data_IF_116310471224
#
_entry.id   IF_116310471224
#
_cell.length_a   1.000
_cell.length_b   1.000
_cell.length_c   1.000
_cell.angle_alpha   90.00
_cell.angle_beta   90.00
_cell.angle_gamma   90.00
#
_symmetry.space_group_name_H-M   'P 1'
#
loop_
_entity.id
_entity.type
_entity.pdbx_description
1 polymer ?
#
# COMPACT_ATOMS: atom_id res chain seq x y z
N UNK A 1 -45.85 -64.71 32.48
CA UNK A 1 -45.93 -63.64 31.58
C UNK A 1 -44.77 -62.72 32.61
N UNK A 2 -43.55 -61.89 32.31
CA UNK A 2 -42.31 -61.01 32.35
C UNK A 2 -42.18 -60.51 31.25
N UNK A 3 -42.32 -59.24 31.43
CA UNK A 3 -42.37 -58.02 30.55
C UNK A 3 -40.59 -57.40 31.12
N UNK A 4 -39.59 -57.83 30.37
CA UNK A 4 -38.28 -57.16 30.69
C UNK A 4 -38.17 -55.92 29.44
N UNK A 5 -37.93 -54.64 30.63
CA UNK A 5 -38.01 -53.12 29.98
C UNK A 5 -36.58 -52.94 29.81
N UNK A 6 -36.22 -53.05 28.89
CA UNK A 6 -34.85 -52.64 28.64
C UNK A 6 -34.37 -51.16 28.22
N UNK A 7 -34.06 -50.15 29.50
CA UNK A 7 -33.96 -49.01 29.33
C UNK A 7 -32.86 -48.94 28.65
N UNK A 8 -32.88 -48.40 27.28
CA UNK A 8 -31.37 -47.25 26.34
C UNK A 8 -31.45 -46.26 26.57
N UNK A 9 -30.20 -46.54 27.74
CA UNK A 9 -29.75 -44.61 27.84
C UNK A 9 -28.93 -44.73 26.93
N UNK A 10 -29.44 -44.08 25.72
CA UNK A 10 -28.81 -42.68 24.90
C UNK A 10 -27.82 -41.93 25.58
N UNK A 11 -26.65 -42.47 25.92
CA UNK A 11 -25.12 -41.10 26.00
C UNK A 11 -25.36 -40.13 24.92
N UNK A 12 -26.33 -39.34 24.69
CA UNK A 12 -25.75 -38.39 23.63
C UNK A 12 -24.25 -37.84 24.12
N UNK A 13 -22.98 -37.96 23.80
CA UNK A 13 -22.24 -37.15 23.85
C UNK A 13 -22.62 -35.92 23.17
N UNK A 14 -22.80 -34.93 23.99
CA UNK A 14 -23.11 -33.43 23.12
C UNK A 14 -21.22 -33.44 23.01
N UNK A 15 -20.55 -33.41 21.55
CA UNK A 15 -19.21 -33.15 20.98
C UNK A 15 -19.93 -32.13 20.86
N UNK A 16 -19.91 -31.37 21.19
CA UNK A 16 -19.81 -29.64 21.52
C UNK A 16 -18.68 -29.99 20.33
N UNK A 17 -18.81 -29.96 19.31
CA UNK A 17 -18.05 -29.41 18.02
C UNK A 17 -17.70 -28.17 17.82
N UNK A 18 -16.28 -27.66 18.43
CA UNK A 18 -16.27 -26.43 18.76
C UNK A 18 -15.94 -25.43 17.39
N UNK A 19 -16.90 -24.96 17.50
CA UNK A 19 -17.15 -23.77 16.15
C UNK A 19 -15.66 -22.75 16.90
N UNK A 20 -14.85 -23.35 16.49
CA UNK A 20 -13.13 -22.35 16.05
C UNK A 20 -13.75 -21.26 16.06
N UNK A 21 -14.42 -20.19 16.71
CA UNK A 21 -14.43 -18.40 16.87
C UNK A 21 -13.37 -18.16 15.70
N UNK A 22 -13.79 -18.46 14.56
CA UNK A 22 -12.46 -17.88 13.55
C UNK A 22 -12.30 -16.49 13.94
N UNK A 23 -10.76 -16.29 14.18
CA UNK A 23 -10.57 -14.70 14.68
C UNK A 23 -10.92 -13.88 14.00
N UNK A 24 -11.48 -12.75 14.59
CA UNK A 24 -12.45 -12.08 13.83
C UNK A 24 -11.76 -11.37 12.43
N UNK A 25 -12.30 -11.35 11.43
CA UNK A 25 -11.59 -10.32 10.38
C UNK A 25 -10.95 -9.00 10.80
N UNK A 26 -9.82 -8.93 10.20
CA UNK A 26 -9.28 -7.78 10.48
C UNK A 26 -9.84 -6.46 9.33
N UNK A 27 -10.50 -5.74 10.31
CA UNK A 27 -11.30 -4.30 9.41
C UNK A 27 -10.82 -2.89 10.21
N UNK A 28 -10.89 -2.21 9.11
CA UNK A 28 -10.57 -0.34 9.50
C UNK A 28 -11.97 -0.25 10.58
N UNK A 29 -11.49 0.58 12.32
CA UNK A 29 -12.73 1.35 12.49
C UNK A 29 -12.94 2.41 11.91
N UNK A 30 -14.16 2.58 10.87
CA UNK A 30 -14.88 3.35 10.80
C UNK A 30 -15.15 5.05 10.78
N UNK A 31 -15.33 4.71 12.43
CA UNK A 31 -15.17 5.86 13.00
C UNK A 31 -13.97 6.94 13.28
N UNK A 32 -12.82 6.48 12.97
CA UNK A 32 -11.46 6.58 13.15
C UNK A 32 -11.01 7.44 11.35
N UNK A 33 -11.14 8.18 11.27
CA UNK A 33 -10.88 9.16 9.76
C UNK A 33 -8.98 9.62 9.97
N UNK A 34 -9.07 8.56 8.79
CA UNK A 34 -7.37 8.55 8.71
C UNK A 34 -7.09 10.18 8.35
N UNK A 35 -5.82 10.62 8.71
CA UNK A 35 -5.34 12.30 7.99
C UNK A 35 -4.03 11.58 6.66
N UNK A 36 -4.21 12.01 5.88
CA UNK A 36 -3.02 12.08 4.63
C UNK A 36 -2.41 13.24 4.88
N UNK A 37 -1.39 13.31 3.65
CA UNK A 37 -0.66 15.01 3.53
C UNK A 37 0.11 14.31 1.94
N UNK A 38 0.36 14.92 1.59
CA UNK A 38 1.45 15.00 0.11
C UNK A 38 2.27 16.12 -0.32
N UNK A 39 3.59 16.47 -0.68
CA UNK A 39 4.76 17.22 0.33
C UNK A 39 5.96 17.09 -1.06
N UNK A 40 6.31 18.42 -1.39
CA UNK A 40 7.10 18.45 -2.61
C UNK A 40 7.66 19.84 -2.30
N UNK A 41 9.44 19.65 -2.36
CA UNK A 41 10.60 20.87 -2.39
C UNK A 41 9.95 21.88 -4.05
N UNK A 42 9.42 22.81 -4.18
CA UNK A 42 9.78 23.87 -5.80
C UNK A 42 11.14 23.66 -5.78
N UNK A 43 11.12 24.11 -6.96
CA UNK A 43 12.66 24.45 -7.59
C UNK A 43 12.92 26.04 -7.12
N UNK A 44 12.37 26.98 -6.25
CA UNK A 44 12.74 27.98 -5.79
C UNK A 44 12.97 27.72 -4.26
N UNK A 45 12.87 26.49 -3.77
CA UNK A 45 13.25 25.65 -2.25
C UNK A 45 12.47 25.88 -1.30
N UNK A 46 10.90 26.24 -1.77
CA UNK A 46 9.74 26.17 -0.93
C UNK A 46 9.19 25.00 -1.05
N UNK A 47 8.78 24.72 0.29
CA UNK A 47 7.47 23.48 0.53
C UNK A 47 6.46 24.09 0.30
N UNK A 48 5.83 22.81 -0.33
CA UNK A 48 3.97 22.79 -0.92
C UNK A 48 3.53 21.58 -0.34
N UNK A 49 2.86 21.76 0.86
CA UNK A 49 1.94 20.29 1.49
C UNK A 49 0.61 20.59 1.39
N UNK A 50 0.03 19.77 1.30
CA UNK A 50 -1.70 19.40 1.12
C UNK A 50 -1.19 18.25 2.32
N UNK A 51 -3.08 18.29 2.95
CA UNK A 51 -3.26 17.90 4.15
C UNK A 51 -4.48 17.67 4.07
N UNK A 52 -5.27 16.35 4.56
CA UNK A 52 -6.82 16.39 4.71
C UNK A 52 -6.92 14.90 5.58
N UNK A 53 -8.04 15.30 6.25
CA UNK A 53 -8.76 14.20 6.85
C UNK A 53 -9.39 13.08 5.94
N UNK A 54 -9.41 11.83 5.20
CA UNK A 54 -9.58 11.21 4.05
C UNK A 54 -10.45 10.44 5.14
N UNK A 55 -11.84 10.30 4.63
CA UNK A 55 -13.23 8.77 5.11
C UNK A 55 -12.11 7.67 4.18
N UNK A 56 -12.10 6.30 5.09
CA UNK A 56 -11.89 4.88 4.08
C UNK A 56 -13.27 4.98 3.13
N UNK A 57 -12.77 4.71 1.81
CA UNK A 57 -13.54 4.94 0.52
C UNK A 57 -12.83 4.56 -1.05
N UNK A 58 -13.40 4.05 -1.81
CA UNK A 58 -13.15 3.39 -3.13
C UNK A 58 -12.11 4.48 -3.99
N UNK A 59 -11.22 4.87 -4.86
CA UNK A 59 -10.36 5.61 -5.68
C UNK A 59 -11.44 6.69 -6.52
N UNK A 60 -12.80 5.69 -6.78
CA UNK A 60 -13.37 6.63 -7.66
C UNK A 60 -14.29 8.03 -6.76
N UNK A 61 -14.00 7.28 -5.14
CA UNK A 61 -14.77 8.70 -4.03
C UNK A 61 -13.88 9.18 -3.32
N UNK A 62 -12.57 9.49 -4.42
CA UNK A 62 -11.26 10.63 -3.87
C UNK A 62 -11.70 12.10 -3.67
N UNK A 63 -10.88 12.38 -2.49
CA UNK A 63 -11.56 14.13 -2.69
C UNK A 63 -10.02 14.82 -3.02
N UNK A 64 -10.34 15.73 -3.22
CA UNK A 64 -9.75 17.20 -3.66
C UNK A 64 -8.74 17.48 -2.21
N UNK A 65 -7.55 17.64 -2.11
CA UNK A 65 -6.63 18.14 -1.50
C UNK A 65 -6.11 19.46 -1.78
N UNK A 66 -5.74 19.90 -3.02
CA UNK A 66 -4.75 21.14 -3.30
C UNK A 66 -4.33 21.33 -4.54
N UNK A 67 -4.66 22.68 -5.32
CA UNK A 67 -4.24 22.52 -6.57
C UNK A 67 -4.23 21.71 -7.61
N UNK A 68 -3.92 20.42 -8.09
CA UNK A 68 -4.43 19.60 -9.03
C UNK A 68 -4.56 17.88 -8.49
N UNK A 69 -4.21 17.80 -7.35
CA UNK A 69 -4.80 16.65 -6.24
C UNK A 69 -5.82 16.54 -5.72
N UNK A 70 -6.18 15.02 -6.12
CA UNK A 70 -7.09 14.41 -5.28
C UNK A 70 -6.23 13.59 -4.57
N UNK A 71 -7.39 13.06 -3.04
CA UNK A 71 -6.75 12.22 -2.51
C UNK A 71 -7.72 10.97 -1.63
N UNK A 72 -7.19 9.52 -1.31
CA UNK A 72 -8.20 8.69 -0.86
C UNK A 72 -7.48 7.68 -0.10
N UNK A 73 -8.40 7.16 1.39
CA UNK A 73 -7.39 6.52 1.84
C UNK A 73 -8.55 5.30 1.53
N UNK A 74 -7.79 3.84 1.84
CA UNK A 74 -8.78 2.96 1.20
C UNK A 74 -8.04 1.52 2.20
N UNK A 75 -8.84 0.31 2.72
CA UNK A 75 -8.37 -0.28 3.49
C UNK A 75 -9.25 -2.47 2.83
N UNK A 76 -8.27 -3.09 2.81
CA UNK A 76 -8.92 -4.20 2.28
C UNK A 76 -8.40 -4.74 0.93
N UNK A 77 -9.07 -6.05 0.34
CA UNK A 77 -8.03 -7.00 -0.48
C UNK A 77 -7.16 -7.21 -0.56
N UNK A 78 -6.49 -7.87 -1.27
CA UNK A 78 -5.03 -8.18 -1.26
C UNK A 78 -4.12 -7.29 -1.80
N UNK A 79 -2.46 -7.32 -1.29
CA UNK A 79 -1.87 -6.47 -2.01
C UNK A 79 -2.09 -6.07 -3.63
N UNK A 80 -1.94 -5.02 -4.16
CA UNK A 80 -2.28 -4.81 -5.35
C UNK A 80 -3.60 -5.10 -6.01
N UNK A 81 -4.56 -5.87 -5.66
CA UNK A 81 -5.52 -7.06 -5.90
C UNK A 81 -4.64 -8.14 -6.98
N UNK A 82 -3.35 -8.26 -6.30
CA UNK A 82 -2.52 -9.77 -7.11
C UNK A 82 -2.72 -10.63 -6.33
N UNK A 83 -3.37 -11.02 -4.70
CA UNK A 83 -3.54 -11.96 -3.86
C UNK A 83 -2.09 -12.20 -3.15
N UNK A 84 -1.07 -11.39 -3.26
CA UNK A 84 0.22 -11.18 -2.37
C UNK A 84 0.13 -11.11 -0.86
N UNK A 85 -0.94 -10.51 -0.33
CA UNK A 85 -0.85 -10.57 0.69
C UNK A 85 -1.52 -12.33 1.50
N UNK A 86 -0.84 -11.79 2.86
CA UNK A 86 -1.21 -13.06 4.09
C UNK A 86 -3.11 -12.79 4.12
N UNK A 87 -3.38 -14.08 3.92
CA UNK A 87 -4.75 -14.48 4.32
C UNK A 87 -5.94 -13.67 5.51
N UNK A 88 -4.94 -13.38 6.35
CA UNK A 88 -5.26 -12.74 7.27
C UNK A 88 -4.94 -11.35 7.53
N UNK A 89 -4.70 -10.81 7.00
CA UNK A 89 -3.98 -9.59 6.68
C UNK A 89 -5.17 -8.55 5.66
N UNK A 90 -5.13 -7.34 6.01
CA UNK A 90 -5.80 -6.09 5.35
C UNK A 90 -4.45 -5.28 4.61
N UNK A 91 -4.93 -4.79 3.89
CA UNK A 91 -3.71 -3.90 2.74
C UNK A 91 -4.38 -2.56 3.25
N UNK A 92 -3.48 -1.43 3.34
CA UNK A 92 -3.49 -0.01 3.74
C UNK A 92 -3.34 0.28 2.49
N UNK A 93 -4.10 1.74 1.90
CA UNK A 93 -3.68 2.08 0.61
C UNK A 93 -3.85 3.52 0.43
N UNK A 94 -2.62 4.39 0.68
CA UNK A 94 -3.28 6.38 0.40
C UNK A 94 -2.32 6.38 -1.21
N UNK A 95 -3.21 7.08 -1.60
CA UNK A 95 -3.29 7.14 -3.55
C UNK A 95 -3.58 8.48 -3.87
N UNK A 96 -3.04 9.17 -4.52
CA UNK A 96 -3.28 10.12 -5.08
C UNK A 96 -3.83 10.32 -6.73
N UNK A 97 -4.51 11.08 -7.28
CA UNK A 97 -4.94 11.02 -8.67
C UNK A 97 -4.65 13.06 -8.87
N UNK A 98 -4.60 13.08 -10.31
CA UNK A 98 -4.64 14.17 -10.88
C UNK A 98 -6.13 14.42 -11.07
N UNK A 99 -6.22 15.85 -10.45
CA UNK A 99 -8.04 16.76 -11.01
C UNK A 99 -7.91 17.00 -12.39
N UNK A 100 -6.96 17.56 -12.84
CA UNK A 100 -6.96 17.84 -14.50
C UNK A 100 -5.61 16.72 -15.01
N UNK A 101 -5.84 16.04 -15.68
CA UNK A 101 -5.23 15.35 -16.32
C UNK A 101 -3.73 16.01 -17.48
N UNK A 102 -4.50 17.19 -17.79
CA UNK A 102 -3.22 17.36 -18.41
C UNK A 102 -2.62 18.73 -18.00
N UNK A 103 -3.02 19.18 -16.69
CA UNK A 103 -2.00 19.60 -15.47
C UNK A 103 -0.71 19.20 -14.85
N UNK A 104 0.18 19.53 -14.34
CA UNK A 104 1.08 19.08 -13.81
C UNK A 104 0.78 18.13 -12.16
N UNK A 105 1.14 16.99 -11.72
CA UNK A 105 1.23 16.89 -10.70
C UNK A 105 1.42 17.11 -9.72
N UNK A 106 3.16 17.95 -9.63
CA UNK A 106 4.23 18.62 -9.02
C UNK A 106 4.46 20.26 -9.42
N UNK A 107 3.90 20.88 -9.50
CA UNK A 107 3.98 21.77 -9.77
C UNK A 107 5.04 22.55 -9.48
N UNK A 108 6.04 23.06 -10.67
CA UNK A 108 7.36 23.93 -10.33
C UNK A 108 8.25 22.69 -9.41
N UNK A 109 8.10 21.35 -9.42
CA UNK A 109 8.87 20.58 -8.01
C UNK A 109 10.87 20.61 -8.70
N UNK A 110 11.55 20.97 -7.90
CA UNK A 110 13.11 20.38 -7.67
C UNK A 110 13.02 19.41 -8.73
N UNK A 111 14.55 19.13 -9.41
CA UNK A 111 14.51 18.15 -9.74
C UNK A 111 15.13 16.91 -8.99
N UNK A 112 15.72 17.26 -8.06
CA UNK A 112 15.99 16.32 -6.96
C UNK A 112 15.27 16.28 -5.29
N UNK A 113 14.03 16.79 -5.65
CA UNK A 113 13.49 17.30 -4.79
C UNK A 113 12.49 15.24 -4.25
N UNK A 114 12.19 15.50 -2.98
CA UNK A 114 11.92 14.53 -2.86
C UNK A 114 10.09 14.44 -2.76
N UNK A 115 9.65 13.59 -2.92
CA UNK A 115 7.79 13.66 -2.26
C UNK A 115 7.96 12.71 -0.71
N UNK A 116 7.20 13.65 -0.34
CA UNK A 116 6.56 12.81 1.14
C UNK A 116 5.09 12.56 1.41
N UNK A 117 5.10 11.47 1.95
CA UNK A 117 3.30 11.38 1.82
C UNK A 117 3.49 10.63 2.86
N UNK A 118 2.34 11.20 4.13
CA UNK A 118 1.99 10.23 5.01
C UNK A 118 0.70 10.16 5.26
N UNK A 119 0.29 9.36 6.14
CA UNK A 119 -0.65 8.37 6.73
C UNK A 119 -0.44 8.31 7.80
N UNK A 120 -1.83 8.85 8.94
CA UNK A 120 -1.73 8.87 10.38
C UNK A 120 -3.23 8.41 10.99
N UNK A 121 -3.73 7.88 11.61
CA UNK A 121 -4.59 7.85 12.31
C UNK A 121 -5.24 6.52 11.97
N UNK A 122 -4.85 5.34 11.24
CA UNK A 122 -5.27 4.12 10.95
C UNK A 122 -5.44 3.19 12.22
N UNK A 123 -6.68 2.76 12.28
CA UNK A 123 -7.27 2.51 13.44
C UNK A 123 -8.00 1.44 12.88
N UNK A 124 -7.53 0.05 13.41
CA UNK A 124 -8.09 -1.70 13.11
C UNK A 124 -9.21 -1.82 14.35
N UNK A 125 -10.24 -2.94 13.79
CA UNK A 125 -11.06 -3.04 14.77
C UNK A 125 -10.80 -3.90 16.21
N UNK A 126 -9.77 -4.60 15.86
CA UNK A 126 -8.66 -5.39 17.21
C UNK A 126 -6.68 -5.10 16.70
N UNK A 127 -6.43 -5.15 17.83
CA UNK A 127 -4.81 -4.84 17.74
C UNK A 127 -4.29 -5.41 16.37
N UNK A 128 -3.18 -4.49 16.25
CA UNK A 128 -3.17 -4.91 14.81
C UNK A 128 -1.36 -4.04 14.27
N UNK A 129 -0.45 -4.71 13.66
CA UNK A 129 0.72 -4.39 13.75
C UNK A 129 1.06 -4.10 11.71
N UNK A 130 1.38 -3.02 11.42
CA UNK A 130 2.00 -2.96 10.25
C UNK A 130 3.24 -3.96 9.74
N UNK A 131 3.12 -4.20 8.74
CA UNK A 131 3.47 -5.41 8.18
C UNK A 131 5.03 -5.08 7.61
N UNK A 132 6.26 -4.54 8.13
CA UNK A 132 7.61 -3.72 7.46
C UNK A 132 7.94 -4.80 6.25
N UNK A 133 8.37 -4.25 5.64
CA UNK A 133 9.40 -4.44 4.03
C UNK A 133 7.99 -4.63 3.08
N UNK A 134 6.52 -4.51 3.41
CA UNK A 134 5.35 -4.63 2.33
C UNK A 134 5.02 -3.76 1.54
N UNK A 135 6.16 -2.36 1.70
CA UNK A 135 5.46 -0.78 1.46
C UNK A 135 5.48 -0.95 -0.04
N UNK A 136 4.69 -0.91 -0.77
CA UNK A 136 4.48 -0.93 -2.45
C UNK A 136 4.21 0.47 -3.13
N UNK A 137 4.62 1.16 -3.69
CA UNK A 137 4.51 2.12 -4.57
C UNK A 137 4.00 1.75 -5.64
N UNK A 138 2.85 1.96 -6.20
CA UNK A 138 2.32 1.48 -7.58
C UNK A 138 1.55 3.01 -8.37
N UNK A 139 2.34 2.73 -9.48
CA UNK A 139 2.34 4.42 -10.23
C UNK A 139 1.86 4.00 -11.38
N UNK A 140 1.04 4.85 -12.09
CA UNK A 140 0.20 4.51 -13.55
C UNK A 140 0.50 6.00 -14.32
N UNK A 141 0.85 5.16 -15.58
CA UNK A 141 0.78 6.41 -16.73
C UNK A 141 -0.09 6.65 -17.56
N UNK A 142 -0.61 7.84 -18.03
CA UNK A 142 -1.31 8.22 -18.89
C UNK A 142 -0.45 7.54 -20.41
N UNK A 143 -1.83 7.01 -20.90
CA UNK A 143 -0.92 5.71 -22.39
C UNK A 143 -0.40 6.41 -23.64
N UNK A 144 -1.26 7.86 -23.62
CA UNK A 144 -0.81 9.28 -24.45
C UNK A 144 0.90 8.53 -24.50
N UNK A 145 1.08 9.55 -23.02
CA UNK A 145 2.56 9.60 -23.35
C UNK A 145 3.46 8.55 -22.34
N UNK A 146 3.06 7.39 -22.64
CA UNK A 146 3.92 6.29 -22.94
C UNK A 146 3.77 5.88 -24.01
N UNK A 147 3.00 6.15 -24.85
CA UNK A 147 2.75 6.70 -26.49
C UNK A 147 4.24 7.09 -27.28
N UNK A 148 4.02 8.52 -26.75
CA UNK A 148 5.19 9.33 -26.98
C UNK A 148 6.40 9.36 -26.46
N UNK A 149 6.57 8.52 -25.71
CA UNK A 149 7.97 7.93 -24.86
C UNK A 149 8.58 6.51 -26.19
N UNK A 150 7.80 6.27 -27.28
CA UNK A 150 8.08 4.65 -27.35
C UNK A 150 7.86 3.89 -26.61
N UNK A 151 7.16 3.87 -25.49
CA UNK A 151 7.39 2.66 -24.44
C UNK A 151 5.76 1.81 -24.55
N UNK A 152 6.28 0.53 -24.83
CA UNK A 152 5.00 -0.31 -24.46
C UNK A 152 3.58 -0.30 -23.82
N UNK A 153 2.22 -0.18 -24.31
CA UNK A 153 1.15 0.25 -23.62
C UNK A 153 0.75 -0.53 -22.61
N UNK A 154 1.54 -2.09 -22.77
CA UNK A 154 1.47 -3.05 -21.31
C UNK A 154 2.35 -2.63 -20.24
N UNK A 155 3.22 -1.56 -20.20
CA UNK A 155 4.17 -0.76 -19.56
C UNK A 155 3.56 0.28 -18.83
N UNK A 156 1.99 0.62 -18.45
CA UNK A 156 1.70 1.76 -17.85
C UNK A 156 1.23 1.78 -16.27
N UNK A 157 2.20 0.33 -16.11
CA UNK A 157 2.17 0.09 -14.54
C UNK A 157 3.80 0.34 -14.60
N UNK A 158 4.23 1.20 -12.85
CA UNK A 158 5.19 0.50 -12.51
C UNK A 158 5.00 0.28 -10.75
N UNK A 159 6.27 -0.27 -10.19
CA UNK A 159 5.64 -0.82 -8.59
C UNK A 159 7.00 -0.69 -8.14
N UNK A 160 7.02 0.20 -7.52
CA UNK A 160 8.22 0.50 -6.53
C UNK A 160 7.99 -0.15 -4.88
N UNK A 161 8.77 -1.19 -5.02
CA UNK A 161 9.11 -2.02 -3.47
C UNK A 161 10.23 -1.87 -2.75
N UNK A 162 9.41 -1.97 -1.19
CA UNK A 162 10.57 -1.51 -0.04
C UNK A 162 11.06 -2.92 -0.30
N UNK A 163 10.91 -3.77 0.13
CA UNK A 163 11.42 -5.16 0.01
C UNK A 163 11.98 -5.87 -1.55
N UNK A 164 13.52 -5.67 -1.50
CA UNK A 164 14.18 -5.99 -2.89
C UNK A 164 14.28 -7.77 -3.41
N UNK A 165 13.17 -8.55 -2.10
CA UNK A 165 13.00 -9.83 -2.66
C UNK A 165 11.36 -9.82 -3.27
N UNK A 166 10.81 -8.44 -2.62
CA UNK A 166 8.73 -8.75 -2.99
C UNK A 166 8.48 -8.98 -4.34
N UNK A 167 8.71 -9.47 -4.72
CA UNK A 167 7.88 -9.96 -6.40
C UNK A 167 6.63 -9.89 -6.65
N UNK A 168 5.79 -9.94 -5.28
CA UNK A 168 3.95 -10.14 -5.28
C UNK A 168 3.74 -11.73 -5.58
N UNK A 169 4.41 -12.32 -5.33
CA UNK A 169 4.43 -13.60 -5.73
C UNK A 169 4.46 -13.75 -7.32
N UNK A 170 5.78 -13.21 -8.11
CA UNK A 170 5.70 -13.71 -9.25
C UNK A 170 4.96 -12.92 -10.02
N UNK A 171 3.76 -11.34 -9.61
CA UNK A 171 3.19 -11.13 -10.43
C UNK A 171 3.72 -9.36 -11.16
N UNK A 172 5.41 -9.20 -10.48
CA UNK A 172 5.75 -7.81 -11.19
C UNK A 172 7.02 -8.65 -11.67
N UNK A 173 7.41 -7.95 -12.65
CA UNK A 173 8.46 -8.87 -13.38
C UNK A 173 9.75 -7.56 -13.65
N UNK A 174 10.97 -7.89 -13.07
CA UNK A 174 12.27 -7.12 -12.60
C UNK A 174 12.63 -6.19 -14.40
N UNK A 175 13.14 -5.06 -13.99
CA UNK A 175 13.33 -4.69 -15.16
C UNK A 175 12.63 -4.26 -16.41
N UNK A 176 10.95 -4.52 -16.32
CA UNK A 176 10.25 -4.18 -17.43
C UNK A 176 8.78 -3.04 -16.04
N UNK A 177 8.67 -4.03 -15.17
CA UNK A 177 7.48 -3.34 -14.42
C UNK A 177 7.37 -3.25 -13.19
N UNK A 178 8.76 -3.10 -12.63
CA UNK A 178 8.88 -2.83 -10.73
C UNK A 178 10.45 -2.50 -10.90
N UNK A 179 11.14 -2.07 -9.96
CA UNK A 179 11.98 -1.55 -9.06
C UNK A 179 12.08 -2.52 -7.71
N UNK A 180 12.61 -3.09 -7.51
CA UNK A 180 12.97 -3.89 -6.45
C UNK A 180 13.27 -3.22 -5.60
N UNK A 181 13.34 -3.29 -4.63
CA UNK A 181 14.21 -2.55 -2.83
C UNK A 181 14.29 -0.89 -3.34
N UNK A 182 13.45 -0.51 -4.19
CA UNK A 182 13.67 1.29 -4.58
C UNK A 182 12.61 1.84 -3.44
N UNK A 183 12.24 1.39 -2.25
CA UNK A 183 11.50 2.22 -1.12
C UNK A 183 12.34 1.67 0.23
N UNK A 184 13.89 0.82 -0.15
CA UNK A 184 14.20 0.53 1.24
C UNK A 184 15.47 1.12 1.81
N UNK A 185 15.24 2.55 1.10
CA UNK A 185 16.60 3.77 2.16
C UNK A 185 17.68 2.94 1.87
N UNK A 186 18.12 2.10 1.04
CA UNK A 186 20.02 1.68 1.16
C UNK A 186 20.74 2.38 0.53
N UNK A 187 20.32 2.96 -0.72
CA UNK A 187 21.28 3.76 -1.42
C UNK A 187 20.55 5.39 -1.46
N UNK A 188 21.38 5.90 -1.32
CA UNK A 188 20.88 7.98 -1.56
C UNK A 188 19.92 7.80 -2.41
N UNK A 189 19.93 7.11 -3.49
CA UNK A 189 18.53 7.19 -4.67
C UNK A 189 17.35 6.22 -4.71
N UNK A 190 17.26 5.97 -3.75
CA UNK A 190 16.26 4.97 -3.05
C UNK A 190 15.53 6.00 -2.08
N UNK A 191 13.83 5.49 -2.65
CA UNK A 191 13.17 5.77 -1.07
C UNK A 191 12.79 5.26 -0.11
N UNK A 192 12.51 6.27 1.23
CA UNK A 192 12.87 5.14 2.33
C UNK A 192 11.13 5.75 2.83
N UNK A 193 10.56 4.60 3.43
CA UNK A 193 9.26 4.11 4.19
C UNK A 193 9.53 3.90 5.51
N UNK A 194 8.48 4.19 6.46
CA UNK A 194 8.78 3.80 7.50
C UNK A 194 7.53 3.56 8.31
N UNK A 195 6.93 2.86 8.69
CA UNK A 195 5.67 2.24 9.31
C UNK A 195 5.99 1.91 11.00
N UNK A 196 4.81 2.86 11.84
CA UNK A 196 4.86 2.88 13.21
C UNK A 196 3.45 2.27 13.35
N UNK A 197 3.29 1.54 14.56
CA UNK A 197 1.99 1.64 15.26
C UNK A 197 2.45 2.47 16.69
N UNK A 198 1.40 3.53 16.53
CA UNK A 198 1.68 4.67 17.80
C UNK A 198 1.45 4.03 19.20
N UNK A 199 1.66 5.03 20.03
CA UNK A 199 1.18 4.28 20.90
C UNK A 199 -0.33 4.59 21.43
N UNK A 200 -1.42 5.33 20.79
CA UNK A 200 -2.55 4.86 21.13
C UNK A 200 -3.49 3.50 19.97
N UNK A 201 -2.23 2.85 19.56
CA UNK A 201 -2.51 1.85 18.86
C UNK A 201 -2.99 2.05 17.00
N UNK A 202 -3.02 3.05 16.22
CA UNK A 202 -3.44 3.76 15.25
C UNK A 202 -1.68 2.88 14.40
N UNK A 203 -1.96 3.06 13.19
CA UNK A 203 -1.32 2.99 12.67
C UNK A 203 -0.60 4.27 11.01
N UNK A 204 0.92 4.59 11.08
CA UNK A 204 1.21 5.40 10.66
C UNK A 204 2.07 5.68 9.23
N UNK A 205 2.13 5.46 8.27
CA UNK A 205 3.21 5.65 7.36
C UNK A 205 3.48 6.94 6.43
N UNK A 206 4.71 6.81 6.92
CA UNK A 206 5.57 7.52 6.25
C UNK A 206 6.43 7.23 5.03
N UNK A 207 6.17 8.07 4.30
CA UNK A 207 7.57 7.63 2.79
C UNK A 207 8.27 9.04 2.07
N UNK A 208 9.48 9.24 1.81
CA UNK A 208 9.89 10.15 1.17
C UNK A 208 10.60 9.19 -0.30
N UNK A 209 9.74 9.67 -1.41
CA UNK A 209 10.20 8.69 -2.78
C UNK A 209 10.85 10.05 -3.89
N UNK A 210 12.30 10.10 -3.75
CA UNK A 210 12.82 10.86 -4.80
C UNK A 210 11.90 10.87 -6.30
N UNK A 211 11.78 12.00 -6.54
CA UNK A 211 10.60 12.42 -7.25
C UNK A 211 11.17 11.75 -8.58
N UNK A 212 12.43 11.40 -8.84
CA UNK A 212 12.92 10.47 -10.02
C UNK A 212 12.25 8.91 -10.25
N UNK A 213 11.51 8.93 -9.05
CA UNK A 213 11.83 7.23 -8.69
C UNK A 213 9.66 7.38 -9.52
N UNK A 214 8.92 8.17 -9.55
CA UNK A 214 7.58 8.77 -9.82
C UNK A 214 7.90 8.81 -12.00
N UNK A 215 9.27 9.36 -12.21
CA UNK A 215 9.23 9.48 -13.42
C UNK A 215 9.60 8.18 -14.45
N UNK A 216 9.16 8.38 -15.26
CA UNK A 216 9.40 7.53 -16.58
C UNK A 216 10.10 5.71 -16.51
N UNK A 217 9.11 5.21 -16.92
CA UNK A 217 9.16 3.81 -16.04
C UNK A 217 10.40 3.15 -16.46
N UNK A 218 11.25 3.36 -17.46
CA UNK A 218 12.90 2.53 -17.91
C UNK A 218 13.79 3.10 -17.23
N UNK A 219 13.87 4.58 -16.93
CA UNK A 219 15.29 4.95 -17.00
C UNK A 219 14.75 6.35 -16.01
N UNK A 220 14.52 6.35 -14.92
CA UNK A 220 13.95 7.25 -14.05
C UNK A 220 14.93 8.60 -13.75
N UNK A 221 15.89 8.39 -14.41
CA UNK A 221 17.06 9.79 -14.33
C UNK A 221 17.03 10.25 -16.10
N UNK A 222 16.80 9.79 -17.04
CA UNK A 222 16.65 10.30 -18.01
C UNK A 222 15.72 11.59 -18.47
N UNK A 223 16.68 12.46 -18.68
CA UNK A 223 16.31 14.29 -19.26
C UNK A 223 16.61 14.17 -20.04
N UNK A 224 17.38 13.52 -21.25
CA UNK A 224 17.97 14.24 -22.47
C UNK A 224 17.53 14.00 -23.83
N UNK A 225 16.44 13.48 -23.26
CA UNK A 225 15.47 13.74 -24.86
C UNK A 225 14.17 14.54 -24.49
N UNK A 226 14.16 15.91 -24.61
CA UNK A 226 13.05 17.13 -24.59
C UNK A 226 11.67 16.41 -24.82
N UNK A 227 10.77 16.40 -24.31
CA UNK A 227 9.67 15.55 -24.04
C UNK A 227 9.40 14.62 -23.61
N UNK A 228 10.24 13.39 -23.49
CA UNK A 228 10.10 12.06 -22.68
C UNK A 228 9.76 12.42 -20.71
N UNK A 229 8.79 13.52 -20.36
CA UNK A 229 8.47 13.81 -19.39
C UNK A 229 7.31 12.84 -18.88
N UNK A 230 7.33 11.63 -18.45
CA UNK A 230 6.02 11.63 -17.69
C UNK A 230 5.81 11.70 -16.13
N UNK A 231 5.10 12.14 -15.88
CA UNK A 231 4.30 12.15 -14.52
C UNK A 231 2.75 11.12 -14.41
N UNK A 232 2.77 10.25 -13.14
CA UNK A 232 2.00 9.80 -12.90
C UNK A 232 0.93 10.30 -12.98
N UNK A 233 -0.49 9.72 -13.85
CA UNK A 233 -1.79 10.32 -13.73
C UNK A 233 -2.58 9.49 -12.31
N UNK A 234 -1.83 9.09 -11.71
CA UNK A 234 -1.78 7.99 -10.89
C UNK A 234 -0.70 7.85 -9.66
N UNK A 235 -1.08 7.78 -8.45
CA UNK A 235 -0.02 6.60 -7.74
C UNK A 235 -0.65 6.40 -6.26
N UNK A 236 -0.03 5.19 -5.71
CA UNK A 236 -0.79 5.27 -4.60
C UNK A 236 0.60 4.27 -3.81
N UNK A 237 0.65 4.59 -2.25
CA UNK A 237 1.44 3.75 -1.73
C UNK A 237 0.28 2.88 -0.80
N UNK A 238 0.64 1.66 -0.62
CA UNK A 238 0.49 0.44 0.11
C UNK A 238 1.16 0.04 1.14
N UNK A 239 0.25 -1.14 1.77
CA UNK A 239 1.52 -1.52 2.80
C UNK A 239 0.87 -2.39 3.81
N UNK A 240 0.74 -3.49 4.26
CA UNK A 240 0.14 -5.05 5.06
C UNK A 240 0.09 -4.49 6.47
N UNK A 241 -1.19 -4.90 7.04
CA UNK A 241 -0.74 -4.59 8.61
C UNK A 241 -1.39 -6.51 9.00
N UNK A 242 -1.45 -6.82 9.93
CA UNK A 242 -1.69 -8.64 10.38
C UNK A 242 -2.17 -8.15 11.51
N UNK A 243 -3.67 -8.87 12.18
CA UNK A 243 -3.62 -8.88 13.49
C UNK A 243 -2.28 -9.22 14.72
N UNK A 244 -2.48 -8.82 15.74
CA UNK A 244 -0.91 -8.61 16.57
C UNK A 244 -0.58 -9.67 16.79
N UNK A 245 -1.31 -10.73 17.12
CA UNK A 245 -1.13 -12.24 17.55
C UNK A 245 0.12 -12.61 16.37
N UNK A 246 -0.66 -12.28 14.97
CA UNK A 246 -0.08 -13.26 13.71
C UNK A 246 0.62 -12.55 13.29
N UNK A 247 1.25 -11.13 13.58
CA UNK A 247 2.10 -10.43 13.46
C UNK A 247 3.93 -10.52 14.28
N UNK A 248 3.15 -10.77 15.23
CA UNK A 248 4.34 -11.31 16.33
C UNK A 248 4.78 -12.98 15.83
N UNK A 249 3.87 -13.57 15.58
CA UNK A 249 4.78 -15.05 15.41
C UNK A 249 5.26 -14.96 14.25
N UNK A 250 5.19 -14.29 13.13
CA UNK A 250 6.24 -13.87 11.73
C UNK A 250 6.92 -13.30 12.10
N UNK A 251 7.23 -11.92 12.92
CA UNK A 251 8.69 -11.57 13.07
C UNK A 251 9.50 -12.78 14.26
N UNK A 252 8.90 -13.49 15.07
CA UNK A 252 9.54 -14.64 15.84
C UNK A 252 10.14 -15.40 15.12
N UNK A 253 9.38 -16.15 13.99
CA UNK A 253 9.88 -17.07 12.99
C UNK A 253 10.78 -16.15 12.09
N UNK A 254 11.27 -15.23 11.96
CA UNK A 254 12.30 -14.36 11.23
C UNK A 254 11.64 -14.86 9.43
N UNK A 255 12.47 -13.97 8.10
CA UNK A 255 12.43 -13.51 7.17
C UNK A 255 12.69 -15.00 6.26
N UNK A 256 13.31 -16.83 7.05
CA UNK A 256 12.66 -17.76 6.31
C UNK A 256 11.81 -18.18 6.00
N UNK A 257 10.18 -18.02 7.21
CA UNK A 257 9.51 -18.77 7.12
C UNK A 257 8.10 -18.51 6.18
N UNK A 258 8.23 -17.43 5.31
CA UNK A 258 7.40 -17.30 4.67
C UNK A 258 7.09 -18.18 4.16
N UNK A 259 5.31 -19.58 3.68
CA UNK A 259 5.58 -20.49 3.02
C UNK A 259 5.24 -20.18 1.75
N UNK A 260 5.98 -20.46 0.86
CA UNK A 260 6.07 -20.48 -0.90
C UNK A 260 4.77 -21.25 -1.15
N UNK A 261 3.73 -20.91 -0.83
CA UNK A 261 2.51 -21.24 -1.29
C UNK A 261 2.98 -21.26 -3.66
#
# INVERSE_FOLDING_TARGET
MKIAVYAVVLLFAASALGLQDSPPLLLVDTEKVPQASIAWTKADGRMVKFEKDLPYASDAERVAMGANVEGFVAVGGARLAKGAGHPQGAVVRVGFYKLDPTRAFFDQIAADSMIEVTLSGVVMNQPALPRRGTVVAHVKYALEAMKSCQISSDAFNLFLTSDASDTLNGRIRPGYDTRLGALSGRKPTDGVTELVREADGSISMKARVPYALLRHILDPWQRAIPGTFLEPQHFHLEFEVLPEAVGLELEAAGPEAVPSD
#
